data_IF_281965673017
#
_entry.id   IF_281965673017
#
_cell.length_a   1.000
_cell.length_b   1.000
_cell.length_c   1.000
_cell.angle_alpha   90.00
_cell.angle_beta   90.00
_cell.angle_gamma   90.00
#
_symmetry.space_group_name_H-M   'P 1'
#
loop_
_entity.id
_entity.type
_entity.pdbx_description
1 polymer ?
#
# COMPACT_ATOMS: atom_id res chain seq x y z
N UNK A 1 -19.60 -31.24 19.62
CA UNK A 1 -19.86 -32.29 20.19
C UNK A 1 -18.55 -33.42 20.02
N UNK A 2 -17.66 -33.42 19.85
CA UNK A 2 -16.38 -33.96 20.04
C UNK A 2 -15.48 -33.92 21.32
N UNK A 3 -15.51 -32.60 21.89
CA UNK A 3 -14.96 -32.20 23.48
C UNK A 3 -15.71 -32.98 24.18
N UNK A 4 -17.48 -32.82 24.03
CA UNK A 4 -18.53 -33.58 25.08
C UNK A 4 -17.71 -34.84 25.25
N UNK A 5 -17.89 -35.08 24.29
CA UNK A 5 -17.96 -36.88 23.99
C UNK A 5 -16.49 -37.40 24.48
N UNK A 6 -15.19 -36.58 24.62
CA UNK A 6 -14.16 -36.45 24.48
C UNK A 6 -14.15 -36.64 26.21
N UNK A 7 -14.53 -35.26 27.12
CA UNK A 7 -14.70 -35.47 28.33
C UNK A 7 -15.25 -36.75 28.55
N UNK A 8 -16.77 -37.28 28.34
CA UNK A 8 -17.59 -37.88 29.03
C UNK A 8 -16.65 -39.56 28.79
N UNK A 9 -15.79 -38.98 27.83
CA UNK A 9 -14.95 -40.94 27.73
C UNK A 9 -13.81 -40.94 28.17
N UNK A 10 -13.26 -39.97 29.06
CA UNK A 10 -12.42 -39.64 29.81
C UNK A 10 -11.09 -39.49 29.16
N UNK A 11 -11.06 -39.32 27.48
CA UNK A 11 -10.11 -38.64 26.81
C UNK A 11 -9.57 -37.42 26.91
N UNK A 12 -10.47 -36.67 27.68
CA UNK A 12 -9.98 -35.04 28.37
C UNK A 12 -10.50 -34.37 29.16
N UNK A 13 -9.82 -33.61 30.24
CA UNK A 13 -9.89 -33.54 31.40
C UNK A 13 -10.57 -32.27 31.32
N UNK A 14 -11.83 -32.20 32.01
CA UNK A 14 -12.53 -31.13 31.91
C UNK A 14 -11.92 -29.74 32.48
N UNK A 15 -10.98 -30.22 33.58
CA UNK A 15 -10.03 -28.83 34.19
C UNK A 15 -9.25 -28.56 32.85
N UNK A 16 -8.64 -28.73 31.84
CA UNK A 16 -7.64 -28.67 30.93
C UNK A 16 -8.99 -27.51 30.06
N UNK A 17 -10.40 -27.99 29.70
CA UNK A 17 -12.07 -27.29 29.15
C UNK A 17 -11.82 -25.63 30.15
N UNK A 18 -11.93 -26.05 31.63
CA UNK A 18 -11.77 -25.37 31.98
C UNK A 18 -10.63 -23.83 31.75
N UNK A 19 -9.66 -24.53 32.61
CA UNK A 19 -8.15 -23.51 31.93
C UNK A 19 -8.47 -22.94 30.45
N UNK A 20 -8.65 -23.26 29.34
CA UNK A 20 -8.92 -22.88 28.45
C UNK A 20 -10.06 -21.40 28.07
N UNK A 21 -10.96 -22.23 28.46
CA UNK A 21 -12.59 -21.56 28.51
C UNK A 21 -12.28 -19.96 29.56
N UNK A 22 -11.24 -20.34 30.86
CA UNK A 22 -10.80 -19.31 32.05
C UNK A 22 -10.01 -17.81 31.36
N UNK A 23 -9.05 -18.65 30.42
CA UNK A 23 -8.08 -18.16 29.83
C UNK A 23 -8.69 -17.07 28.82
N UNK A 24 -9.66 -17.82 28.16
CA UNK A 24 -10.37 -16.71 26.82
C UNK A 24 -11.52 -15.63 27.77
N UNK A 25 -12.10 -15.99 28.72
CA UNK A 25 -12.52 -15.16 29.74
C UNK A 25 -11.52 -13.84 30.13
N UNK A 26 -10.95 -14.37 30.46
CA UNK A 26 -9.47 -13.45 31.07
C UNK A 26 -9.59 -12.29 30.16
N UNK A 27 -9.29 -13.02 28.55
CA UNK A 27 -8.90 -11.78 27.61
C UNK A 27 -10.52 -11.09 27.47
N UNK A 28 -11.21 -11.90 27.22
CA UNK A 28 -12.36 -10.86 26.69
C UNK A 28 -12.91 -9.85 27.84
N UNK A 29 -12.79 -9.82 29.16
CA UNK A 29 -13.20 -9.05 29.87
C UNK A 29 -12.05 -7.73 29.92
N UNK A 30 -11.12 -7.41 29.02
CA UNK A 30 -9.84 -6.60 29.26
C UNK A 30 -10.25 -6.29 27.80
N UNK A 31 -10.97 -6.73 26.77
CA UNK A 31 -11.26 -5.93 25.96
C UNK A 31 -12.24 -4.50 25.82
N UNK A 32 -11.56 -3.57 25.14
CA UNK A 32 -12.57 -2.52 24.85
C UNK A 32 -13.79 -2.99 24.69
N UNK A 33 -13.87 -3.25 24.05
CA UNK A 33 -15.56 -3.51 23.83
C UNK A 33 -16.23 -4.55 25.56
N UNK A 34 -15.93 -4.80 25.74
CA UNK A 34 -16.32 -5.39 27.36
C UNK A 34 -16.62 -4.27 28.46
N UNK A 35 -15.22 -3.27 28.33
CA UNK A 35 -15.44 -2.15 28.79
C UNK A 35 -16.47 -1.17 28.50
N UNK A 36 -17.38 -1.20 27.43
CA UNK A 36 -18.75 -0.25 27.10
C UNK A 36 -17.58 0.77 25.94
N UNK A 37 -16.25 0.43 25.46
CA UNK A 37 -15.96 1.34 24.08
C UNK A 37 -16.83 1.32 23.26
N UNK A 38 -17.34 2.55 22.35
CA UNK A 38 -18.09 3.07 21.78
C UNK A 38 -17.15 3.07 20.60
N UNK A 39 -17.68 2.13 19.68
CA UNK A 39 -17.01 2.21 18.35
C UNK A 39 -17.95 3.18 17.47
N UNK A 40 -16.97 4.21 16.64
CA UNK A 40 -17.75 5.00 15.34
C UNK A 40 -17.51 4.14 14.09
N UNK A 41 -18.50 4.26 13.45
CA UNK A 41 -18.77 3.49 11.72
C UNK A 41 -18.03 4.68 11.00
N UNK A 42 -17.88 6.01 11.42
CA UNK A 42 -17.43 6.72 10.52
C UNK A 42 -15.95 8.08 11.25
N UNK A 43 -14.49 7.27 10.62
CA UNK A 43 -13.37 7.36 11.21
C UNK A 43 -12.91 8.65 10.61
N UNK A 44 -12.66 9.69 11.06
CA UNK A 44 -11.86 11.13 10.46
C UNK A 44 -10.70 10.44 9.89
N UNK A 45 -10.95 10.49 8.65
CA UNK A 45 -9.48 9.52 7.63
C UNK A 45 -8.74 10.49 7.32
N UNK A 46 -9.41 11.88 7.19
CA UNK A 46 -8.50 13.36 7.51
C UNK A 46 -7.40 12.91 8.24
N UNK A 47 -7.92 13.37 9.85
CA UNK A 47 -7.08 13.10 10.61
C UNK A 47 -6.02 12.00 10.80
N UNK A 48 -6.45 10.83 10.19
CA UNK A 48 -5.76 9.39 10.40
C UNK A 48 -4.76 9.93 8.97
N UNK A 49 -4.58 10.19 8.12
CA UNK A 49 -4.16 10.57 6.96
C UNK A 49 -2.54 11.58 7.40
N UNK A 50 -3.05 12.44 8.11
CA UNK A 50 -2.10 13.49 8.96
C UNK A 50 -1.25 12.44 9.59
N UNK A 51 -1.52 11.96 10.70
CA UNK A 51 -0.93 10.97 11.31
C UNK A 51 -0.12 9.65 10.93
N UNK A 52 -0.54 9.15 9.39
CA UNK A 52 0.23 8.31 8.64
C UNK A 52 1.12 8.66 7.84
N UNK A 53 1.01 10.62 7.61
CA UNK A 53 1.72 11.12 6.65
C UNK A 53 3.41 10.98 8.18
N UNK A 54 2.78 11.46 8.83
CA UNK A 54 3.72 12.29 9.95
C UNK A 54 4.50 11.07 10.58
N UNK A 55 3.89 9.63 11.14
CA UNK A 55 4.81 8.28 11.03
C UNK A 55 6.04 8.09 9.89
N UNK A 56 5.22 8.27 8.79
CA UNK A 56 5.94 7.73 7.68
C UNK A 56 7.67 8.86 7.34
N UNK A 57 7.33 10.26 7.99
CA UNK A 57 8.19 11.13 7.91
C UNK A 57 9.18 10.60 9.44
N UNK A 58 8.55 9.97 10.34
CA UNK A 58 9.31 9.79 11.44
C UNK A 58 10.14 8.71 11.14
N UNK A 59 9.62 7.60 10.64
CA UNK A 59 9.93 6.09 10.08
C UNK A 59 11.54 6.48 9.32
N UNK A 60 11.68 7.66 8.66
CA UNK A 60 12.46 7.54 7.52
C UNK A 60 14.03 7.70 8.22
N UNK A 61 14.97 6.91 7.85
CA UNK A 61 16.45 7.05 8.51
C UNK A 61 17.29 7.50 7.62
N UNK A 62 17.86 8.30 7.62
CA UNK A 62 18.68 8.69 6.43
C UNK A 62 20.32 7.93 7.17
N UNK A 63 20.41 7.10 5.93
CA UNK A 63 21.81 6.42 5.72
C UNK A 63 23.50 6.89 5.56
N UNK A 64 22.96 7.56 5.07
CA UNK A 64 24.12 8.18 4.41
C UNK A 64 23.83 10.20 3.89
N UNK A 65 24.64 10.87 4.13
CA UNK A 65 23.98 12.11 3.06
C UNK A 65 25.76 12.56 2.85
N UNK A 66 25.95 13.05 1.57
CA UNK A 66 27.39 14.07 1.36
C UNK A 66 26.93 15.13 0.85
N UNK A 67 26.27 15.78 1.82
CA UNK A 67 25.63 16.96 1.64
C UNK A 67 24.37 17.49 0.67
N UNK A 68 24.01 16.38 0.04
CA UNK A 68 22.99 16.78 -1.06
C UNK A 68 21.30 16.85 -0.30
N UNK A 69 21.51 16.24 0.80
CA UNK A 69 20.22 16.95 1.65
C UNK A 69 20.45 18.02 2.81
N UNK A 70 19.99 18.63 3.49
CA UNK A 70 17.82 19.01 2.76
C UNK A 70 18.88 19.84 1.37
N UNK A 71 17.61 19.51 0.49
CA UNK A 71 17.53 20.26 -1.06
C UNK A 71 17.11 21.50 -0.58
N UNK A 72 17.77 23.00 -0.61
CA UNK A 72 16.87 24.24 -0.62
C UNK A 72 17.24 25.18 -1.99
N UNK A 73 16.02 25.65 -2.36
CA UNK A 73 15.73 26.30 -3.78
C UNK A 73 15.20 25.13 -4.99
N UNK A 74 14.63 23.99 -4.68
CA UNK A 74 14.35 23.16 -5.75
C UNK A 74 13.20 23.68 -6.19
N UNK A 75 13.59 24.29 -7.87
CA UNK A 75 12.05 24.16 -8.49
C UNK A 75 11.83 23.32 -9.76
N UNK A 76 12.76 22.51 -10.07
CA UNK A 76 12.43 21.83 -10.69
C UNK A 76 12.46 20.54 -10.51
N UNK A 77 12.97 19.62 -11.31
CA UNK A 77 13.41 18.31 -10.85
C UNK A 77 13.50 16.88 -11.72
N UNK A 78 13.97 16.11 -12.14
CA UNK A 78 14.02 15.25 -13.24
C UNK A 78 13.54 13.84 -12.35
N UNK A 79 13.02 13.33 -12.51
CA UNK A 79 12.25 11.97 -11.93
C UNK A 79 12.48 10.65 -13.06
N UNK A 80 13.27 9.74 -12.80
CA UNK A 80 13.32 8.16 -13.63
C UNK A 80 12.61 7.57 -12.49
N UNK A 81 12.61 5.94 -13.14
CA UNK A 81 12.29 5.25 -12.92
C UNK A 81 10.20 5.17 -12.91
N UNK A 82 9.92 3.91 -13.75
CA UNK A 82 8.16 3.66 -13.73
C UNK A 82 7.32 3.95 -12.20
N UNK A 83 7.94 3.28 -11.37
CA UNK A 83 6.98 3.64 -9.93
C UNK A 83 6.94 5.68 -9.40
N UNK A 84 8.12 6.08 -9.93
CA UNK A 84 7.56 7.69 -9.68
C UNK A 84 6.32 8.51 -10.15
N UNK A 85 5.90 7.19 -11.39
CA UNK A 85 4.93 7.90 -12.09
C UNK A 85 3.52 6.68 -11.84
N UNK A 86 3.80 5.50 -11.58
CA UNK A 86 2.90 4.52 -11.08
C UNK A 86 3.00 3.98 -9.93
N UNK A 87 3.04 5.21 -8.76
CA UNK A 87 2.82 4.05 -7.01
C UNK A 87 2.61 2.84 -6.50
N UNK A 88 3.06 2.07 -6.19
CA UNK A 88 2.41 0.93 -5.57
C UNK A 88 2.06 1.67 -4.17
N UNK A 89 1.01 2.14 -4.08
CA UNK A 89 0.10 2.01 -2.29
C UNK A 89 -0.12 1.35 -1.35
N UNK A 90 0.11 -0.08 -2.36
CA UNK A 90 -0.99 -1.55 -1.14
C UNK A 90 0.00 -2.30 -1.86
N UNK A 91 0.00 -3.15 -1.04
CA UNK A 91 0.51 -5.20 -1.30
C UNK A 91 -0.25 -5.71 -2.25
N UNK A 92 -0.24 -7.00 -2.10
CA UNK A 92 -0.45 -8.06 -3.18
C UNK A 92 -1.79 -8.58 -2.05
N UNK A 93 -2.78 -9.65 -2.66
CA UNK A 93 -3.41 -10.87 -1.78
C UNK A 93 -4.19 -9.58 -0.39
N UNK A 94 -4.64 -10.17 0.64
CA UNK A 94 -5.23 -9.38 1.86
C UNK A 94 -4.11 -8.12 2.04
N UNK A 95 -2.84 -7.60 1.46
CA UNK A 95 -2.43 -6.28 1.88
C UNK A 95 -3.19 -5.11 0.68
N UNK A 96 -4.13 -6.13 -0.36
CA UNK A 96 -5.21 -5.18 -1.61
C UNK A 96 -5.84 -4.31 -0.60
N UNK A 97 -6.03 -3.70 -0.14
CA UNK A 97 -7.40 -2.82 -0.04
C UNK A 97 -7.78 -1.49 -0.74
N UNK A 98 -8.82 -1.34 -0.99
CA UNK A 98 -9.56 0.19 -0.97
C UNK A 98 -9.01 1.03 -0.44
N UNK A 99 -7.94 1.70 -1.24
CA UNK A 99 -7.75 2.85 -0.81
C UNK A 99 -8.34 4.13 -1.27
N UNK A 100 -9.04 4.99 -0.62
CA UNK A 100 -9.50 6.67 -0.99
C UNK A 100 -8.66 7.52 -2.20
N UNK A 101 -7.66 6.85 -1.59
CA UNK A 101 -6.71 8.19 -3.15
C UNK A 101 -5.84 7.16 -2.25
N UNK A 102 -4.14 8.20 -3.60
CA UNK A 102 -2.57 7.37 -3.62
C UNK A 102 -2.30 8.71 -3.73
N UNK A 103 -1.06 9.43 -3.50
CA UNK A 103 -0.27 10.38 -4.32
C UNK A 103 1.22 9.85 -4.73
N UNK A 104 1.23 9.95 -5.94
CA UNK A 104 2.22 9.61 -6.46
C UNK A 104 3.83 10.82 -6.20
N UNK A 105 4.83 10.67 -7.12
CA UNK A 105 5.68 11.21 -6.73
C UNK A 105 6.13 12.72 -7.22
N UNK A 106 4.68 12.42 -8.60
CA UNK A 106 4.67 13.74 -9.58
C UNK A 106 3.61 14.65 -8.93
N UNK A 107 2.80 14.09 -7.99
CA UNK A 107 1.76 14.65 -7.20
C UNK A 107 1.87 15.18 -6.29
N UNK A 108 3.28 14.23 -5.49
CA UNK A 108 3.62 14.93 -3.70
C UNK A 108 4.56 16.58 -4.50
N UNK A 109 5.36 16.13 -5.43
CA UNK A 109 6.00 17.55 -5.81
C UNK A 109 5.24 18.47 -6.06
N UNK A 110 4.44 18.32 -6.93
CA UNK A 110 3.45 19.82 -7.32
C UNK A 110 3.06 20.10 -6.12
N UNK A 111 2.62 19.40 -5.00
CA UNK A 111 1.75 20.06 -4.18
C UNK A 111 2.99 20.89 -3.30
N UNK A 112 4.17 20.31 -3.25
CA UNK A 112 5.51 21.32 -2.45
C UNK A 112 5.63 22.11 -3.47
N UNK A 113 5.28 22.74 -4.68
CA UNK A 113 5.88 23.80 -5.53
C UNK A 113 6.81 23.41 -6.24
N UNK A 114 7.13 22.11 -6.44
CA UNK A 114 8.49 21.82 -7.50
C UNK A 114 7.81 21.03 -8.32
N UNK A 115 8.45 21.43 -9.78
CA UNK A 115 7.87 20.57 -10.95
C UNK A 115 8.65 19.69 -11.46
N UNK A 116 8.26 18.73 -12.11
CA UNK A 116 8.58 17.42 -12.57
C UNK A 116 9.60 18.42 -13.89
N UNK A 117 10.47 17.44 -14.71
CA UNK A 117 10.41 17.87 -15.98
C UNK A 117 9.82 17.08 -16.94
N UNK A 118 8.87 18.11 -17.81
CA UNK A 118 7.73 17.76 -18.55
C UNK A 118 8.07 17.01 -19.43
N UNK A 119 9.17 16.95 -20.41
CA UNK A 119 9.54 15.82 -21.36
C UNK A 119 9.62 14.34 -20.73
N UNK A 120 10.12 14.26 -19.62
CA UNK A 120 10.45 13.03 -18.94
C UNK A 120 8.84 12.38 -18.48
N UNK A 121 8.25 13.50 -17.90
CA UNK A 121 7.09 13.50 -17.48
C UNK A 121 6.00 12.41 -18.03
N UNK A 122 6.26 13.41 -19.57
CA UNK A 122 5.21 12.76 -20.81
C UNK A 122 5.58 11.58 -21.02
N UNK A 123 6.91 11.33 -21.31
CA UNK A 123 7.36 9.68 -21.76
C UNK A 123 7.07 8.70 -20.61
N UNK A 124 7.23 8.85 -19.36
CA UNK A 124 6.65 7.87 -18.59
C UNK A 124 5.23 7.38 -18.28
N UNK A 125 4.45 8.95 -18.36
CA UNK A 125 2.99 9.03 -18.49
C UNK A 125 2.27 8.21 -19.88
N UNK A 126 2.97 8.08 -20.86
CA UNK A 126 2.22 7.33 -21.89
C UNK A 126 3.08 6.36 -21.86
N UNK A 127 4.07 5.74 -21.08
CA UNK A 127 4.63 4.22 -21.06
C UNK A 127 3.56 3.40 -20.35
N UNK A 128 3.43 4.23 -19.12
CA UNK A 128 2.36 3.74 -18.18
C UNK A 128 1.40 3.19 -18.59
N UNK A 129 0.13 4.40 -19.32
CA UNK A 129 -1.01 4.14 -20.23
C UNK A 129 -1.24 2.82 -20.63
N UNK A 130 0.42 3.42 -21.65
CA UNK A 130 -0.13 2.14 -22.99
C UNK A 130 0.41 0.95 -22.27
N UNK A 131 0.95 0.51 -21.40
CA UNK A 131 1.52 -0.89 -20.55
C UNK A 131 0.10 -1.45 -19.99
N UNK A 132 -0.40 -0.03 -19.02
CA UNK A 132 -1.77 -0.94 -18.16
C UNK A 132 -2.52 -0.96 -19.59
N UNK A 133 -2.82 -0.11 -20.52
CA UNK A 133 -3.77 -0.84 -21.63
C UNK A 133 -3.25 -2.56 -22.23
N UNK A 134 -2.10 -2.69 -22.31
CA UNK A 134 -2.02 -4.15 -22.65
C UNK A 134 -2.21 -4.77 -21.66
N UNK A 135 -1.67 -5.05 -21.08
CA UNK A 135 -2.11 -5.77 -19.06
C UNK A 135 -3.44 -6.06 -19.48
N UNK A 136 -4.34 -5.63 -19.15
CA UNK A 136 -5.54 -5.39 -19.32
C UNK A 136 -6.15 -6.16 -20.40
N UNK A 137 -5.68 -5.94 -21.52
CA UNK A 137 -5.85 -6.96 -22.52
C UNK A 137 -6.35 -7.96 -22.33
N UNK A 138 -4.64 -8.25 -22.11
CA UNK A 138 -4.13 -9.44 -21.88
C UNK A 138 -4.56 -10.05 -20.82
N UNK A 139 -5.53 -10.27 -19.96
CA UNK A 139 -5.94 -10.61 -18.67
C UNK A 139 -6.86 -11.75 -19.22
N UNK A 140 -6.16 -13.14 -18.67
CA UNK A 140 -7.24 -14.08 -18.42
C UNK A 140 -8.49 -13.99 -17.64
N UNK A 141 -9.80 -13.69 -17.48
CA UNK A 141 -10.90 -13.08 -17.09
C UNK A 141 -10.80 -14.37 -15.71
N UNK A 142 -10.34 -15.64 -15.63
CA UNK A 142 -9.89 -16.67 -14.64
C UNK A 142 -8.50 -16.02 -13.74
N UNK A 143 -7.91 -15.76 -14.14
CA UNK A 143 -6.69 -15.12 -13.10
C UNK A 143 -7.19 -13.69 -12.86
N UNK A 144 -8.09 -13.05 -13.32
CA UNK A 144 -8.28 -11.53 -12.66
C UNK A 144 -8.64 -12.14 -10.62
N UNK A 145 -9.05 -13.11 -10.65
CA UNK A 145 -9.59 -13.24 -8.93
C UNK A 145 -8.29 -13.58 -8.02
N UNK A 146 -7.31 -13.99 -9.19
CA UNK A 146 -6.10 -14.16 -8.11
C UNK A 146 -5.06 -13.11 -7.94
N UNK A 147 -5.02 -12.08 -9.20
CA UNK A 147 -3.81 -10.81 -9.75
C UNK A 147 -4.91 -9.33 -8.80
N UNK A 148 -5.47 -9.48 -7.64
CA UNK A 148 -5.95 -7.71 -7.12
C UNK A 148 -5.29 -7.15 -6.93
N UNK A 149 -3.91 -7.22 -7.45
CA UNK A 149 -2.01 -6.29 -6.79
C UNK A 149 -2.22 -5.16 -8.17
N UNK A 150 -1.61 -4.38 -7.92
CA UNK A 150 -1.00 -3.59 -9.05
C UNK A 150 -0.21 -4.58 -9.70
N UNK A 151 -0.50 -4.41 -11.31
CA UNK A 151 0.56 -5.29 -12.28
C UNK A 151 2.25 -4.60 -12.03
N UNK A 152 3.16 -4.75 -11.48
CA UNK A 152 4.50 -4.39 -11.99
C UNK A 152 4.80 -4.15 -13.17
N UNK A 153 4.80 -3.05 -13.72
CA UNK A 153 5.10 -2.53 -14.83
C UNK A 153 6.81 -2.36 -14.75
N UNK A 154 7.65 -3.25 -15.99
CA UNK A 154 8.57 -3.41 -16.58
C UNK A 154 9.48 -1.66 -16.76
N UNK A 155 10.70 -1.55 -16.34
CA UNK A 155 11.46 0.03 -16.62
C UNK A 155 11.02 0.08 -17.90
N UNK A 156 11.64 1.16 -18.36
CA UNK A 156 12.20 1.20 -20.18
C UNK A 156 12.98 1.85 -20.16
N UNK A 157 13.64 1.52 -21.23
CA UNK A 157 15.32 2.22 -21.61
C UNK A 157 14.45 3.53 -22.46
N UNK A 158 14.93 4.59 -21.70
CA UNK A 158 14.82 5.83 -22.56
C UNK A 158 15.56 6.29 -23.32
N UNK A 159 15.26 6.68 -24.53
CA UNK A 159 16.33 6.21 -25.87
C UNK A 159 15.25 8.03 -26.87
N UNK A 160 16.23 8.57 -27.28
CA UNK A 160 15.64 9.61 -28.10
C UNK A 160 14.02 8.98 -29.22
N UNK A 161 13.96 7.64 -29.52
CA UNK A 161 12.90 7.35 -30.03
C UNK A 161 11.41 7.26 -28.95
N UNK A 162 11.59 7.25 -27.53
CA UNK A 162 11.14 7.92 -26.70
C UNK A 162 10.43 8.78 -26.87
N UNK A 163 11.11 10.00 -27.19
CA UNK A 163 10.55 10.96 -27.05
C UNK A 163 9.76 11.24 -28.54
N UNK A 164 10.20 10.72 -29.50
CA UNK A 164 9.46 11.37 -31.00
C UNK A 164 8.46 10.59 -30.79
N UNK A 165 8.10 9.25 -30.03
CA UNK A 165 6.97 8.15 -30.32
C UNK A 165 5.74 7.99 -29.38
N UNK A 166 4.28 7.83 -29.63
CA UNK A 166 3.43 7.84 -28.59
C UNK A 166 3.52 6.32 -28.33
N UNK A 167 4.10 5.74 -28.50
CA UNK A 167 4.36 4.03 -28.44
C UNK A 167 6.17 3.94 -27.88
N UNK A 168 6.09 3.34 -26.90
CA UNK A 168 7.74 3.45 -26.06
C UNK A 168 7.71 2.19 -26.69
N UNK A 169 8.89 1.90 -27.62
CA UNK A 169 9.62 0.04 -27.84
C UNK A 169 10.26 -0.33 -26.53
#
# INVERSE_FOLDING_TARGET
>A
QDIVDAVKNGKLDIKDVDRNVRRMLEYIVKTPRFKGYKYSGEPDLKAHAAITRQSSTEGMVLLKNDAALPIHGLKTVALFGVNSYDFMSGGLGSGAVNVGYSVDMVTGLKNIGVATTPQLTEIYQNYVKYAKAKLKADKNPMMWFLDQGQPKLDEIEITERCVASEEPK
#
